data_IF_787469524221
#
_entry.id   IF_787469524221
#
_cell.length_a   1.000
_cell.length_b   1.000
_cell.length_c   1.000
_cell.angle_alpha   90.00
_cell.angle_beta   90.00
_cell.angle_gamma   90.00
#
_symmetry.space_group_name_H-M   'P 1'
#
loop_
_entity.id
_entity.type
_entity.pdbx_description
1 polymer ?
#
# COMPACT_ATOMS: atom_id res chain seq x y z
N UNK A 1 18.95 -6.60 -15.25
CA UNK A 1 17.77 -6.96 -14.44
C UNK A 1 17.16 -8.29 -15.33
N UNK A 2 17.18 -9.45 -14.89
CA UNK A 2 16.49 -10.32 -15.65
C UNK A 2 15.12 -10.33 -15.34
N UNK A 3 13.91 -11.00 -16.01
CA UNK A 3 12.37 -10.98 -15.87
C UNK A 3 12.53 -11.74 -14.75
N UNK A 4 11.60 -11.63 -13.57
CA UNK A 4 11.20 -11.82 -12.57
C UNK A 4 9.50 -12.24 -12.89
N UNK A 5 9.39 -13.24 -12.83
CA UNK A 5 7.51 -13.76 -13.45
C UNK A 5 7.07 -13.79 -12.31
N UNK A 6 7.26 -13.79 -11.08
CA UNK A 6 6.93 -13.71 -9.37
C UNK A 6 6.60 -12.83 -9.48
N UNK A 7 7.16 -11.52 -9.68
CA UNK A 7 6.98 -10.22 -9.10
C UNK A 7 6.14 -9.62 -10.13
N UNK A 8 6.50 -10.16 -11.11
CA UNK A 8 5.42 -9.35 -12.60
C UNK A 8 4.10 -9.48 -12.20
N UNK A 9 3.66 -10.95 -11.59
CA UNK A 9 2.24 -11.37 -11.52
C UNK A 9 2.29 -11.21 -10.34
N UNK A 10 2.43 -10.62 -9.35
CA UNK A 10 2.14 -9.82 -7.95
C UNK A 10 2.06 -8.14 -8.03
N UNK A 11 2.94 -8.00 -9.53
CA UNK A 11 2.72 -6.31 -9.41
C UNK A 11 1.32 -6.25 -10.30
N UNK A 12 1.53 -7.13 -10.97
CA UNK A 12 -0.21 -7.20 -11.99
C UNK A 12 -1.07 -6.84 -11.05
N UNK A 13 -1.19 -8.60 -10.35
CA UNK A 13 -2.35 -8.17 -9.15
C UNK A 13 -2.76 -7.05 -8.58
N UNK A 14 -1.83 -6.55 -8.07
CA UNK A 14 -1.71 -5.43 -7.23
C UNK A 14 -2.09 -4.30 -7.84
N UNK A 15 -1.96 -3.87 -8.93
CA UNK A 15 -2.51 -3.15 -10.10
C UNK A 15 -3.90 -3.19 -10.51
N UNK A 16 -4.21 -4.29 -10.85
CA UNK A 16 -5.39 -4.67 -10.96
C UNK A 16 -6.18 -4.62 -9.70
N UNK A 17 -6.12 -5.22 -8.67
CA UNK A 17 -7.04 -4.93 -7.31
C UNK A 17 -7.16 -3.53 -7.13
N UNK A 18 -5.85 -2.59 -7.14
CA UNK A 18 -6.35 -1.22 -7.08
C UNK A 18 -7.31 -0.63 -7.84
N UNK A 19 -7.24 -1.02 -9.44
CA UNK A 19 -8.35 -0.35 -10.46
C UNK A 19 -9.63 -1.02 -9.60
N UNK A 20 -10.06 -1.80 -9.51
CA UNK A 20 -11.23 -2.48 -8.96
C UNK A 20 -11.60 -2.32 -7.83
N UNK A 21 -11.01 -1.99 -7.23
CA UNK A 21 -11.38 -1.16 -5.77
C UNK A 21 -11.64 0.20 -6.54
N UNK A 22 -10.80 1.37 -6.98
CA UNK A 22 -11.74 2.71 -7.30
C UNK A 22 -12.65 2.08 -8.51
N UNK A 23 -13.02 1.45 -9.12
CA UNK A 23 -14.17 1.27 -10.12
C UNK A 23 -14.88 0.88 -9.40
N UNK A 24 -14.87 0.74 -7.56
CA UNK A 24 -16.29 0.11 -7.25
C UNK A 24 -17.42 1.00 -6.49
N UNK A 25 -16.88 2.46 -6.74
CA UNK A 25 -17.66 3.59 -6.21
C UNK A 25 -17.17 3.67 -4.58
N UNK A 26 -16.24 3.11 -4.26
CA UNK A 26 -15.95 3.32 -2.86
C UNK A 26 -14.30 4.05 -2.85
N UNK A 27 -13.96 5.16 -3.58
CA UNK A 27 -12.80 5.89 -3.82
C UNK A 27 -11.96 6.25 -2.57
N UNK A 28 -12.89 6.85 -1.11
CA UNK A 28 -12.12 6.94 -0.09
C UNK A 28 -11.84 5.77 0.54
N UNK A 29 -12.97 4.67 0.84
CA UNK A 29 -12.08 3.97 1.21
C UNK A 29 -11.63 3.03 0.82
N UNK A 30 -11.55 3.05 -0.57
CA UNK A 30 -9.83 2.75 -1.66
C UNK A 30 -8.69 3.70 -1.53
N UNK A 31 -8.90 4.80 -0.95
CA UNK A 31 -7.63 5.79 -0.96
C UNK A 31 -6.76 5.56 -0.20
N UNK A 32 -8.10 4.87 1.77
CA UNK A 32 -7.54 4.60 3.13
C UNK A 32 -6.97 2.75 3.24
N UNK A 33 -7.32 2.11 2.27
CA UNK A 33 -6.68 0.96 2.41
C UNK A 33 -5.76 0.74 1.64
N UNK A 34 -5.54 1.31 0.46
CA UNK A 34 -4.37 1.08 -0.49
C UNK A 34 -3.27 2.46 -0.21
N UNK A 35 -3.73 3.44 0.49
CA UNK A 35 -2.65 4.32 1.55
C UNK A 35 -2.20 5.42 0.20
N UNK A 36 -3.11 5.33 -0.87
CA UNK A 36 -3.17 6.72 -1.92
C UNK A 36 -3.76 7.61 -1.65
N UNK A 37 -3.04 9.12 -2.24
CA UNK A 37 -3.79 10.42 -2.19
C UNK A 37 -5.12 10.07 -3.32
N UNK A 38 -6.44 10.73 -2.89
CA UNK A 38 -7.44 10.42 -3.45
C UNK A 38 -7.43 10.95 -5.07
N UNK A 39 -6.44 11.69 -5.46
CA UNK A 39 -6.18 12.32 -6.58
C UNK A 39 -5.85 10.62 -7.51
N UNK A 40 -4.46 10.03 -6.87
CA UNK A 40 -4.50 9.03 -7.40
C UNK A 40 -5.08 7.91 -7.81
N UNK A 41 -6.18 7.63 -6.64
CA UNK A 41 -7.38 6.50 -7.09
C UNK A 41 -8.42 7.28 -8.05
N UNK A 42 -8.54 8.41 -8.29
CA UNK A 42 -9.78 8.80 -9.03
C UNK A 42 -8.72 8.75 -10.48
N UNK A 43 -7.37 8.81 -10.77
CA UNK A 43 -6.85 8.27 -12.23
C UNK A 43 -6.67 6.62 -12.41
N UNK A 44 -6.90 5.84 -11.53
CA UNK A 44 -6.67 4.24 -11.69
C UNK A 44 -7.93 3.95 -12.19
N UNK A 45 -8.99 4.44 -12.46
CA UNK A 45 -10.11 3.60 -13.41
C UNK A 45 -9.85 3.39 -14.98
N UNK A 46 -8.93 4.70 -15.48
CA UNK A 46 -8.66 5.42 -16.96
C UNK A 46 -7.46 4.75 -17.05
N UNK A 47 -6.89 3.72 -16.39
CA UNK A 47 -5.43 3.14 -16.26
C UNK A 47 -5.83 2.37 -17.67
N UNK A 48 -5.03 1.97 -18.71
CA UNK A 48 -5.15 0.70 -19.86
C UNK A 48 -4.51 -0.48 -19.05
N UNK A 49 -5.17 -1.66 -19.17
CA UNK A 49 -4.53 -2.78 -19.14
C UNK A 49 -3.22 -3.47 -19.34
N UNK A 50 -2.74 -2.74 -20.75
CA UNK A 50 -1.75 -2.78 -21.58
C UNK A 50 -0.91 -1.84 -20.74
N UNK A 51 -0.81 -0.75 -19.88
CA UNK A 51 -0.26 0.28 -19.02
C UNK A 51 0.03 -0.44 -17.61
N UNK A 52 -0.60 -1.16 -17.19
CA UNK A 52 -0.52 -2.22 -16.03
C UNK A 52 0.65 -3.32 -16.69
N UNK A 53 0.18 -4.18 -17.22
CA UNK A 53 1.40 -5.26 -17.74
C UNK A 53 2.41 -4.31 -18.01
N UNK A 54 2.64 -2.99 -19.07
CA UNK A 54 4.39 -2.74 -18.91
C UNK A 54 4.79 -2.24 -17.54
N UNK A 55 3.90 -1.71 -15.98
CA UNK A 55 4.63 -1.51 -15.02
C UNK A 55 4.75 -2.25 -13.99
N UNK A 56 3.94 -3.59 -14.45
CA UNK A 56 4.22 -4.92 -14.02
C UNK A 56 5.82 -5.54 -14.50
N UNK A 57 5.98 -5.07 -15.42
CA UNK A 57 7.12 -5.80 -15.76
C UNK A 57 8.94 -4.75 -15.28
N UNK A 58 8.28 -3.55 -14.57
CA UNK A 58 9.88 -2.70 -14.39
C UNK A 58 10.91 -3.36 -13.91
N UNK A 59 10.58 -4.53 -13.09
CA UNK A 59 11.44 -5.07 -12.43
C UNK A 59 12.03 -4.76 -10.83
N UNK A 60 10.78 -4.12 -10.76
CA UNK A 60 10.48 -3.56 -9.15
C UNK A 60 9.12 -3.48 -8.62
N UNK A 61 8.90 -3.49 -6.95
CA UNK A 61 7.45 -3.62 -7.03
C UNK A 61 6.75 -2.04 -6.60
N UNK A 62 5.78 -2.36 -7.53
CA UNK A 62 4.88 -1.44 -7.63
C UNK A 62 4.19 -0.71 -6.40
N UNK A 63 4.56 -1.20 -5.60
CA UNK A 63 4.26 -0.80 -4.34
C UNK A 63 5.14 -0.94 -2.89
N UNK A 64 4.94 -0.54 -1.52
CA UNK A 64 6.35 -0.45 -0.59
C UNK A 64 5.40 -0.78 0.52
N UNK A 65 6.23 -1.61 1.40
CA UNK A 65 5.13 -1.87 3.02
C UNK A 65 4.84 -0.34 3.68
N UNK A 66 3.61 -0.36 3.87
CA UNK A 66 2.89 1.17 4.71
C UNK A 66 3.27 1.38 5.96
N UNK A 67 3.41 0.25 6.61
CA UNK A 67 4.44 -0.12 8.40
C UNK A 67 5.84 -0.42 8.84
N UNK A 68 6.27 0.03 9.60
CA UNK A 68 7.41 0.06 9.91
C UNK A 68 8.02 -1.60 10.34
N UNK A 69 8.82 -1.89 9.32
CA UNK A 69 9.85 -3.61 9.93
C UNK A 69 8.91 -3.33 11.60
N UNK A 70 9.30 -3.02 12.54
CA UNK A 70 9.09 -2.74 14.04
C UNK A 70 7.52 -2.96 13.99
N UNK A 71 7.06 -2.52 13.50
CA UNK A 71 5.57 -2.83 14.13
C UNK A 71 4.97 -4.22 12.93
N UNK A 72 5.60 -4.48 12.13
CA UNK A 72 5.41 -5.82 11.61
C UNK A 72 5.80 -7.12 12.69
N UNK A 73 6.81 -6.85 12.68
CA UNK A 73 7.63 -7.88 14.34
C UNK A 73 6.78 -7.39 15.64
N UNK A 74 6.48 -6.41 16.32
CA UNK A 74 5.28 -6.43 17.29
C UNK A 74 4.14 -6.92 16.97
N UNK A 75 3.74 -7.10 15.37
CA UNK A 75 2.37 -7.90 15.10
C UNK A 75 2.57 -9.41 15.41
N UNK A 76 3.56 -9.81 14.43
CA UNK A 76 3.71 -11.22 14.93
C UNK A 76 4.13 -11.71 16.32
N UNK A 77 4.21 -11.19 16.99
CA UNK A 77 4.11 -11.09 18.78
C UNK A 77 3.13 -10.83 19.43
N UNK A 78 1.97 -10.86 18.64
CA UNK A 78 0.52 -10.57 19.86
C UNK A 78 -0.11 -11.62 19.46
N UNK A 79 -1.22 -11.50 20.30
CA UNK A 79 -2.06 -12.48 20.60
C UNK A 79 -3.35 -11.56 20.22
N UNK A 80 -4.09 -11.82 19.13
CA UNK A 80 -5.44 -10.77 18.81
C UNK A 80 -5.70 -11.46 17.70
N UNK A 81 -7.41 -11.42 18.10
CA UNK A 81 -8.51 -11.57 17.09
C UNK A 81 -8.30 -11.02 15.61
N UNK A 82 -8.48 -11.77 14.84
CA UNK A 82 -8.46 -11.25 13.31
C UNK A 82 -9.00 -9.61 12.86
N UNK A 83 -10.51 -9.26 13.74
CA UNK A 83 -11.17 -8.34 13.88
C UNK A 83 -10.44 -6.98 14.34
N UNK A 84 -10.04 -7.39 15.45
CA UNK A 84 -8.68 -6.45 16.61
C UNK A 84 -7.31 -6.10 15.67
N UNK A 85 -7.20 -7.31 14.59
CA UNK A 85 -5.93 -7.29 14.10
C UNK A 85 -5.91 -6.33 12.71
N UNK A 86 -6.94 -6.49 11.93
CA UNK A 86 -7.39 -5.37 11.01
C UNK A 86 -7.68 -4.24 11.45
N UNK A 87 -8.41 -3.95 12.50
CA UNK A 87 -8.90 -2.24 12.92
C UNK A 87 -7.24 -2.08 13.64
N UNK A 88 -6.40 -2.76 13.93
CA UNK A 88 -4.78 -1.82 14.48
C UNK A 88 -4.16 -1.45 13.32
N UNK A 89 -4.45 -2.38 12.39
CA UNK A 89 -3.79 -2.31 10.66
C UNK A 89 -3.94 -0.86 10.03
N UNK A 90 -5.43 -1.15 10.23
CA UNK A 90 -6.42 0.70 9.74
C UNK A 90 -5.67 1.96 10.49
N UNK A 91 -5.77 1.43 11.50
CA UNK A 91 -5.75 2.22 12.46
C UNK A 91 -3.96 3.52 12.47
N UNK A 92 -3.28 2.27 12.14
CA UNK A 92 -1.71 2.93 12.20
C UNK A 92 -1.65 3.44 10.73
N UNK A 93 -2.21 2.73 9.98
CA UNK A 93 -2.14 2.74 8.40
C UNK A 93 -2.80 4.56 7.67
N UNK A 94 -3.88 4.83 8.68
CA UNK A 94 -4.36 6.21 9.43
C UNK A 94 -4.03 7.21 9.46
N UNK A 95 -3.08 7.03 11.00
CA UNK A 95 -2.63 7.59 11.75
C UNK A 95 -1.23 7.89 11.26
N UNK A 96 -0.88 7.53 10.29
CA UNK A 96 0.20 8.11 9.49
C UNK A 96 1.57 7.48 10.99
N UNK A 97 2.04 6.43 11.08
CA UNK A 97 3.57 6.82 11.23
C UNK A 97 4.44 7.35 10.32
N UNK A 98 4.53 8.66 10.88
CA UNK A 98 5.33 9.83 9.66
C UNK A 98 5.11 11.17 9.80
N UNK A 99 4.87 11.47 11.06
CA UNK A 99 4.50 12.56 11.54
C UNK A 99 6.26 13.10 11.17
N UNK A 100 6.45 14.45 11.36
CA UNK A 100 7.55 15.03 11.54
C UNK A 100 8.18 14.70 12.62
N UNK A 101 7.55 14.79 13.49
CA UNK A 101 8.09 14.87 14.98
C UNK A 101 8.72 13.59 15.37
N UNK A 102 10.43 13.35 15.22
CA UNK A 102 11.22 12.08 14.86
C UNK A 102 12.46 12.53 14.99
N UNK A 103 13.02 13.59 14.74
CA UNK A 103 14.25 13.74 15.63
C UNK A 103 14.32 15.25 16.06
N UNK A 104 14.87 15.36 17.45
CA UNK A 104 14.74 16.01 18.55
C UNK A 104 16.06 16.92 18.17
N UNK A 105 15.74 18.23 18.48
CA UNK A 105 17.04 19.47 18.18
C UNK A 105 18.06 18.89 18.95
N UNK A 106 19.21 18.27 18.09
CA UNK A 106 20.73 18.30 18.49
C UNK A 106 20.84 19.19 18.20
N UNK A 107 20.79 20.41 18.34
CA UNK A 107 22.43 21.77 18.27
C UNK A 107 22.69 22.26 19.42
N UNK A 108 24.62 21.87 19.94
CA UNK A 108 25.00 22.29 20.85
C UNK A 108 26.47 23.06 20.05
#
# INVERSE_FOLDING_TARGET
>A
MGFDPDLYELNLFYLQKARDMALKGKSLSASLTLGMPQEVIDRLPALPLEKMRILAGVGMLCYSSRLSEKFWRELQNTDMDEELLRTRVLLMIAGGEGGPYGDDDGTA
#
